data_IF_805365115156
#
_entry.id   IF_805365115156
#
_cell.length_a   1.000
_cell.length_b   1.000
_cell.length_c   1.000
_cell.angle_alpha   90.00
_cell.angle_beta   90.00
_cell.angle_gamma   90.00
#
_symmetry.space_group_name_H-M   'P 1'
#
loop_
_entity.id
_entity.type
_entity.pdbx_description
1 polymer ?
#
# COMPACT_ATOMS: atom_id res chain seq x y z
N UNK A 1 -5.51 -16.34 -23.29
CA UNK A 1 -5.14 -17.95 -22.66
C UNK A 1 -6.42 -18.54 -22.03
N UNK A 2 -7.37 -19.60 -21.81
CA UNK A 2 -8.22 -19.98 -21.36
C UNK A 2 -8.02 -20.97 -19.83
N UNK A 3 -7.97 -20.52 -18.82
CA UNK A 3 -8.17 -21.74 -17.78
C UNK A 3 -9.19 -22.55 -17.86
N UNK A 4 -8.87 -23.69 -17.52
CA UNK A 4 -9.33 -25.08 -17.90
C UNK A 4 -10.20 -25.67 -16.55
N UNK A 5 -9.04 -25.42 -15.19
CA UNK A 5 -9.12 -25.82 -13.59
C UNK A 5 -8.47 -24.42 -12.71
N UNK A 6 -8.83 -24.44 -11.51
CA UNK A 6 -8.88 -24.38 -10.75
C UNK A 6 -8.52 -25.05 -8.89
N UNK A 7 -7.58 -25.35 -8.35
CA UNK A 7 -7.47 -26.20 -7.25
C UNK A 7 -6.98 -25.73 -6.21
N UNK A 8 -7.72 -25.53 -5.03
CA UNK A 8 -7.03 -24.92 -4.04
C UNK A 8 -6.56 -25.98 -2.98
N UNK A 9 -4.94 -25.68 -3.16
CA UNK A 9 -4.05 -26.59 -2.37
C UNK A 9 -3.42 -26.19 -0.80
N UNK A 10 -3.76 -24.74 -0.49
CA UNK A 10 -3.59 -24.40 1.44
C UNK A 10 -4.83 -23.36 1.81
N UNK A 11 -5.07 -23.82 2.62
CA UNK A 11 -6.00 -22.79 2.94
C UNK A 11 -5.68 -22.36 4.73
N UNK A 12 -4.91 -21.12 5.11
CA UNK A 12 -4.73 -20.84 6.15
C UNK A 12 -5.82 -19.69 6.83
N UNK A 13 -5.83 -18.95 8.15
CA UNK A 13 -6.94 -17.86 8.15
C UNK A 13 -6.50 -16.86 7.50
N UNK A 14 -5.09 -16.14 6.67
CA UNK A 14 -4.81 -15.34 6.39
C UNK A 14 -4.77 -15.63 4.71
N UNK A 15 -3.96 -16.57 4.44
CA UNK A 15 -3.30 -16.88 2.75
C UNK A 15 -3.74 -18.16 2.30
N UNK A 16 -4.87 -18.29 1.24
CA UNK A 16 -5.05 -19.58 0.38
C UNK A 16 -4.00 -19.27 -0.92
N UNK A 17 -3.98 -20.90 -0.90
CA UNK A 17 -3.02 -20.72 -2.48
C UNK A 17 -3.68 -21.96 -3.40
N UNK A 18 -3.83 -21.41 -4.64
CA UNK A 18 -4.46 -22.16 -5.47
C UNK A 18 -3.67 -22.50 -6.79
N UNK A 19 -3.67 -23.25 -7.68
CA UNK A 19 -3.28 -23.97 -8.65
C UNK A 19 -3.99 -23.88 -9.56
N UNK A 20 -3.73 -23.27 -10.96
CA UNK A 20 -4.67 -22.83 -11.92
C UNK A 20 -3.90 -23.19 -13.29
N UNK A 21 -4.81 -24.83 -13.59
CA UNK A 21 -4.41 -25.44 -15.10
C UNK A 21 -4.62 -24.36 -16.17
N UNK A 22 -3.88 -24.09 -17.13
CA UNK A 22 -3.94 -23.53 -18.67
C UNK A 22 -3.81 -24.38 -19.75
N UNK A 23 -5.05 -23.79 -20.31
CA UNK A 23 -4.86 -24.56 -22.54
C UNK A 23 -2.93 -24.90 -22.36
N UNK A 24 -2.59 -25.50 -23.10
CA UNK A 24 -1.37 -26.04 -23.70
C UNK A 24 -0.51 -26.34 -21.84
N UNK A 25 -1.09 -27.26 -21.49
CA UNK A 25 -0.18 -27.81 -20.14
C UNK A 25 0.52 -26.73 -19.40
N UNK A 26 -0.07 -25.50 -19.22
CA UNK A 26 0.75 -24.39 -18.52
C UNK A 26 -0.21 -24.43 -17.05
N UNK A 27 0.84 -24.31 -15.58
CA UNK A 27 0.58 -24.65 -14.26
C UNK A 27 1.00 -23.07 -13.77
N UNK A 28 0.14 -22.56 -12.75
CA UNK A 28 0.76 -21.60 -12.48
C UNK A 28 -0.13 -21.55 -10.73
N UNK A 29 1.02 -20.78 -9.31
CA UNK A 29 0.51 -20.76 -8.62
C UNK A 29 -0.38 -19.44 -8.20
N UNK A 30 -0.92 -19.34 -7.54
CA UNK A 30 -1.41 -17.58 -6.62
C UNK A 30 -1.65 -17.73 -5.26
N UNK A 31 -0.35 -16.98 -4.60
CA UNK A 31 -1.02 -17.35 -3.01
C UNK A 31 -1.93 -15.69 -3.13
N UNK A 32 -2.98 -15.87 -2.43
CA UNK A 32 -3.94 -14.60 -2.08
C UNK A 32 -4.56 -15.24 -1.15
N UNK A 33 -4.96 -13.77 -0.60
CA UNK A 33 -6.40 -13.47 0.72
C UNK A 33 -7.58 -13.95 0.27
N UNK A 34 -7.81 -14.09 -1.22
CA UNK A 34 -9.27 -13.81 -1.94
C UNK A 34 -9.67 -15.29 -1.97
N UNK A 35 -11.18 -15.50 -1.53
CA UNK A 35 -12.00 -16.96 -1.88
C UNK A 35 -11.95 -17.13 -3.27
N UNK A 36 -12.42 -18.33 -3.25
CA UNK A 36 -12.71 -19.34 -5.03
C UNK A 36 -12.95 -18.22 -5.88
N UNK A 37 -14.34 -17.85 -5.49
CA UNK A 37 -15.09 -17.18 -6.15
C UNK A 37 -14.79 -15.51 -6.30
N UNK A 38 -13.54 -15.22 -5.58
CA UNK A 38 -13.45 -13.67 -5.97
C UNK A 38 -11.91 -13.92 -6.30
N UNK A 39 -11.46 -15.04 -6.67
CA UNK A 39 -9.58 -14.77 -7.48
C UNK A 39 -10.05 -13.59 -8.76
N UNK A 40 -9.01 -12.65 -8.78
CA UNK A 40 -8.74 -12.05 -9.94
C UNK A 40 -8.83 -12.44 -11.30
N UNK A 41 -8.06 -14.14 -11.61
CA UNK A 41 -8.10 -14.76 -12.91
C UNK A 41 -9.34 -15.50 -13.06
N UNK A 42 -10.69 -14.98 -11.91
CA UNK A 42 -11.39 -15.54 -12.62
C UNK A 42 -12.92 -14.78 -12.65
N UNK A 43 -12.54 -13.11 -12.35
CA UNK A 43 -13.30 -12.16 -12.98
C UNK A 43 -13.07 -12.04 -14.78
N UNK A 44 -14.52 -11.42 -15.28
CA UNK A 44 -14.81 -10.83 -15.95
C UNK A 44 -13.45 -10.11 -16.09
N UNK A 45 -13.65 -8.28 -17.64
CA UNK A 45 -12.97 -7.03 -17.31
C UNK A 45 -14.05 -6.33 -16.44
N UNK A 46 -15.62 -6.94 -16.81
CA UNK A 46 -16.68 -5.41 -15.92
C UNK A 46 -16.09 -5.20 -14.48
N UNK A 47 -16.62 -6.99 -14.44
CA UNK A 47 -15.64 -7.28 -12.60
C UNK A 47 -14.43 -6.72 -11.88
N UNK A 48 -13.76 -7.10 -12.81
CA UNK A 48 -12.30 -6.86 -12.67
C UNK A 48 -12.10 -4.96 -12.18
N UNK A 49 -12.72 -3.88 -13.70
CA UNK A 49 -12.17 -3.32 -13.65
C UNK A 49 -13.37 -2.23 -12.87
N UNK A 50 -13.83 -3.06 -11.90
CA UNK A 50 -14.77 -2.44 -10.29
C UNK A 50 -14.60 -2.58 -8.96
N UNK A 51 -13.74 -3.94 -8.95
CA UNK A 51 -13.52 -4.51 -8.09
C UNK A 51 -12.24 -3.54 -7.04
N UNK A 52 -12.63 -4.11 -5.74
CA UNK A 52 -12.28 -2.83 -4.28
C UNK A 52 -10.79 -3.69 -4.75
N UNK A 53 -9.98 -3.04 -4.05
CA UNK A 53 -8.62 -3.40 -4.32
C UNK A 53 -8.46 -4.33 -2.21
N UNK A 54 -7.23 -4.90 -2.35
CA UNK A 54 -7.03 -6.08 -1.04
C UNK A 54 -6.14 -4.64 0.51
N UNK A 55 -6.22 -3.64 -0.52
CA UNK A 55 -5.27 -2.52 0.59
C UNK A 55 -5.24 -0.86 0.22
N UNK A 56 -4.95 -0.50 0.89
CA UNK A 56 -4.56 1.03 0.43
C UNK A 56 -3.12 0.78 0.43
N UNK A 57 -2.46 2.04 -0.08
CA UNK A 57 -1.17 2.52 0.13
C UNK A 57 -0.93 4.41 0.07
N UNK A 58 -0.64 4.81 1.38
CA UNK A 58 -0.60 6.28 1.40
C UNK A 58 0.40 6.97 1.13
N UNK A 59 0.68 7.95 0.52
CA UNK A 59 1.56 8.56 -0.27
C UNK A 59 0.98 9.96 1.03
N UNK A 60 2.01 10.22 2.09
CA UNK A 60 1.46 11.33 2.91
C UNK A 60 2.33 12.19 2.69
N UNK A 61 2.20 13.59 2.37
CA UNK A 61 3.01 14.37 2.10
C UNK A 61 2.66 15.82 3.18
N UNK A 62 3.74 15.64 4.15
CA UNK A 62 3.73 17.15 4.94
C UNK A 62 4.04 18.59 4.03
N UNK A 63 2.87 19.10 3.94
CA UNK A 63 3.29 20.84 3.42
C UNK A 63 2.82 21.66 4.66
N UNK A 64 4.30 22.26 5.07
CA UNK A 64 4.60 23.39 5.73
C UNK A 64 4.56 24.80 5.43
N UNK A 65 3.96 25.39 6.41
CA UNK A 65 4.65 26.84 5.78
C UNK A 65 5.77 27.41 6.02
N UNK A 66 6.48 26.49 6.90
CA UNK A 66 7.78 26.98 7.65
C UNK A 66 8.93 26.45 6.63
N UNK A 67 8.35 24.92 5.77
CA UNK A 67 10.00 24.45 5.55
C UNK A 67 9.02 23.97 4.14
N UNK A 68 10.27 23.34 3.09
CA UNK A 68 9.49 22.15 2.04
C UNK A 68 9.09 21.39 2.42
N UNK A 69 7.72 21.34 1.24
CA UNK A 69 7.26 19.61 1.43
C UNK A 69 8.33 18.49 2.07
N UNK A 70 7.48 17.61 2.64
CA UNK A 70 8.18 16.32 3.02
C UNK A 70 7.04 15.06 2.60
N UNK A 71 7.83 13.80 1.83
CA UNK A 71 7.33 12.99 2.30
C UNK A 71 7.22 11.85 3.38
N UNK A 72 5.99 11.35 3.99
CA UNK A 72 6.46 10.86 5.09
C UNK A 72 6.49 9.40 5.16
N UNK A 73 7.79 8.48 5.61
CA UNK A 73 7.64 7.14 5.18
C UNK A 73 8.01 6.46 6.75
N UNK A 74 7.57 5.38 7.33
CA UNK A 74 8.26 4.72 8.36
C UNK A 74 8.96 3.30 7.96
N UNK A 75 9.69 2.83 9.28
CA UNK A 75 10.39 2.00 8.96
C UNK A 75 9.12 0.47 9.78
N UNK A 76 8.61 -0.42 8.86
CA UNK A 76 7.94 -1.48 9.11
C UNK A 76 8.58 -2.86 8.99
N UNK A 77 8.64 -3.46 10.46
CA UNK A 77 9.19 -5.04 10.06
C UNK A 77 8.45 -6.12 9.41
N UNK A 78 9.05 -5.81 7.73
CA UNK A 78 8.37 -6.86 6.99
C UNK A 78 8.84 -8.54 7.49
N UNK A 79 7.88 -9.29 8.23
CA UNK A 79 8.15 -10.29 8.60
C UNK A 79 9.05 -11.89 7.39
N UNK A 80 8.19 -11.56 5.82
CA UNK A 80 8.71 -12.41 5.01
C UNK A 80 10.48 -12.07 4.76
N UNK A 81 10.71 -10.86 4.52
CA UNK A 81 12.47 -10.19 4.44
C UNK A 81 12.93 -10.53 5.72
N UNK A 82 12.03 -10.23 7.05
CA UNK A 82 12.86 -10.47 8.08
C UNK A 82 13.61 -9.26 8.71
N UNK A 83 13.45 -8.12 8.25
CA UNK A 83 13.78 -6.68 8.32
C UNK A 83 12.91 -5.51 8.71
N UNK A 84 13.54 -4.54 9.02
CA UNK A 84 12.44 -2.81 9.32
C UNK A 84 12.78 -2.19 7.54
N UNK A 85 11.86 -2.44 7.04
CA UNK A 85 11.98 -2.03 5.59
C UNK A 85 10.85 -0.29 5.72
N UNK A 86 12.24 1.05 4.85
CA UNK A 86 11.56 2.01 4.41
C UNK A 86 10.16 1.66 3.77
N UNK A 87 9.17 2.39 4.36
CA UNK A 87 7.22 1.91 3.93
C UNK A 87 6.21 3.15 3.86
N UNK A 88 5.83 3.21 2.60
CA UNK A 88 4.65 4.47 3.21
C UNK A 88 3.69 4.03 3.98
N UNK A 89 3.02 4.55 4.61
CA UNK A 89 2.16 3.96 5.89
C UNK A 89 0.67 3.36 4.46
N UNK A 90 0.28 1.68 4.94
CA UNK A 90 -0.44 0.91 4.38
C UNK A 90 -1.68 0.19 5.31
N UNK A 91 -2.39 -0.57 4.66
CA UNK A 91 -2.95 -1.12 5.25
C UNK A 91 -4.40 -1.68 4.78
N UNK A 92 -5.24 -2.94 5.17
CA UNK A 92 -6.25 -3.44 4.33
C UNK A 92 -7.36 -2.64 4.32
N UNK A 93 -8.48 -3.17 3.67
CA UNK A 93 -9.79 -2.45 3.53
C UNK A 93 -10.50 -3.37 4.38
N UNK A 94 -10.60 -2.72 5.53
CA UNK A 94 -11.93 -3.87 6.74
C UNK A 94 -13.17 -3.67 5.96
N UNK A 95 -13.43 -4.95 6.35
CA UNK A 95 -15.61 -5.52 5.78
C UNK A 95 -16.30 -4.64 6.31
N UNK A 96 -16.06 -3.59 7.33
CA UNK A 96 -17.06 -2.39 7.60
C UNK A 96 -17.03 -1.34 6.52
N UNK A 97 -15.79 -0.92 6.11
CA UNK A 97 -15.66 -0.24 5.15
C UNK A 97 -15.52 -0.29 3.47
N UNK A 98 -15.82 -1.88 3.26
CA UNK A 98 -16.19 -2.24 1.64
C UNK A 98 -17.28 -1.78 0.98
N UNK A 99 -18.48 -1.92 1.53
CA UNK A 99 -19.75 -1.62 1.37
C UNK A 99 -19.78 0.23 0.99
N UNK A 100 -19.12 1.09 1.71
CA UNK A 100 -18.56 2.47 1.84
C UNK A 100 -18.43 2.94 0.58
N UNK A 101 -19.06 4.19 0.00
CA UNK A 101 -19.00 4.86 -1.34
C UNK A 101 -17.56 5.23 -1.26
N UNK A 102 -16.93 5.71 -0.03
CA UNK A 102 -15.55 6.35 -0.51
C UNK A 102 -14.56 5.67 0.69
N UNK A 103 -14.93 4.44 0.33
CA UNK A 103 -13.86 3.08 0.95
C UNK A 103 -12.48 3.32 1.05
N UNK A 104 -11.98 3.44 0.12
CA UNK A 104 -10.55 4.00 -0.12
C UNK A 104 -10.05 5.11 0.42
N UNK A 105 -10.42 6.17 0.92
CA UNK A 105 -10.47 7.04 1.25
C UNK A 105 -10.47 7.18 2.92
N UNK A 106 -11.47 6.55 3.36
CA UNK A 106 -11.65 5.94 4.75
C UNK A 106 -10.37 5.18 5.16
N UNK A 107 -10.24 4.10 4.60
CA UNK A 107 -9.32 3.44 4.72
C UNK A 107 -8.00 4.00 4.81
N UNK A 108 -7.77 5.10 3.45
CA UNK A 108 -6.41 5.73 3.87
C UNK A 108 -6.29 6.56 5.66
N UNK A 109 -7.64 7.38 5.77
CA UNK A 109 -7.27 8.34 6.71
C UNK A 109 -7.41 7.43 8.36
N UNK A 110 -8.12 6.42 8.28
CA UNK A 110 -7.86 5.72 9.47
C UNK A 110 -6.49 5.08 9.91
N UNK A 111 -5.84 4.68 8.40
CA UNK A 111 -4.64 4.03 8.48
C UNK A 111 -3.50 5.06 8.61
N UNK A 112 -3.16 6.47 8.33
CA UNK A 112 -2.74 7.33 8.42
C UNK A 112 -2.94 7.67 9.68
N UNK A 113 -3.87 7.66 10.38
CA UNK A 113 -4.40 7.66 12.19
C UNK A 113 -3.51 6.57 12.63
N UNK A 114 -3.63 5.86 12.59
CA UNK A 114 -3.52 4.30 12.99
C UNK A 114 -1.79 4.23 13.32
N UNK A 115 -0.93 4.24 11.54
CA UNK A 115 0.22 4.18 11.70
C UNK A 115 1.32 5.22 11.68
N UNK A 116 0.45 6.66 11.97
CA UNK A 116 0.69 8.03 12.26
C UNK A 116 0.96 8.76 12.94
N UNK A 117 -0.35 8.64 13.88
CA UNK A 117 -1.12 9.67 15.04
C UNK A 117 -1.53 10.80 14.41
N UNK A 118 -1.66 11.41 12.98
CA UNK A 118 -1.65 11.99 12.23
C UNK A 118 -3.44 12.43 12.16
N UNK A 119 -3.84 13.12 12.66
CA UNK A 119 -5.72 13.41 12.00
C UNK A 119 -5.32 14.33 10.65
N UNK A 120 -6.49 14.05 9.77
CA UNK A 120 -6.75 14.23 8.53
C UNK A 120 -8.03 15.33 8.41
N UNK A 121 -7.40 16.91 8.53
CA UNK A 121 -8.51 17.71 8.86
C UNK A 121 -9.46 18.21 7.40
N UNK A 122 -10.26 19.39 7.84
CA UNK A 122 -10.83 19.63 6.43
C UNK A 122 -9.90 20.58 5.74
N UNK A 123 -8.68 20.86 5.97
CA UNK A 123 -8.02 21.83 5.43
C UNK A 123 -6.92 20.94 4.59
N UNK A 124 -7.05 19.67 4.63
CA UNK A 124 -6.16 18.87 4.05
C UNK A 124 -6.74 18.14 3.20
N UNK A 125 -6.13 17.53 2.09
CA UNK A 125 -6.16 16.96 1.01
C UNK A 125 -6.07 15.13 1.11
N UNK A 126 -7.43 14.28 0.51
CA UNK A 126 -6.85 13.42 1.14
C UNK A 126 -7.85 12.58 -0.56
N UNK A 127 -6.96 12.11 -1.57
CA UNK A 127 -7.59 11.66 -3.00
C UNK A 127 -7.11 10.09 -3.86
N UNK A 128 -7.53 9.78 -4.21
CA UNK A 128 -7.20 8.64 -5.48
C UNK A 128 -6.30 9.08 -6.58
N UNK A 129 -4.88 8.36 -6.13
CA UNK A 129 -3.75 8.61 -7.38
C UNK A 129 -3.92 7.43 -8.01
N UNK A 130 -4.50 6.44 -7.79
CA UNK A 130 -4.37 4.98 -8.40
C UNK A 130 -5.89 4.33 -7.94
N UNK A 131 -6.79 3.51 -8.69
CA UNK A 131 -7.84 2.85 -8.32
C UNK A 131 -6.97 1.43 -8.37
N UNK A 132 -6.18 0.85 -8.36
CA UNK A 132 -5.82 -0.95 -8.47
C UNK A 132 -4.41 -0.76 -9.19
N UNK A 133 -3.24 -1.15 -8.47
CA UNK A 133 -2.21 -1.14 -8.75
C UNK A 133 -1.58 -2.71 -8.07
N UNK A 134 -1.37 -3.70 -9.25
CA UNK A 134 -0.78 -5.21 -8.39
C UNK A 134 0.21 -4.74 -8.23
N UNK A 135 0.47 -5.56 -6.42
CA UNK A 135 2.09 -5.51 -6.14
C UNK A 135 2.89 -6.72 -6.53
N UNK A 136 2.52 -8.25 -6.93
CA UNK A 136 3.54 -8.90 -7.77
C UNK A 136 2.96 -9.72 -8.60
N UNK A 137 2.17 -9.73 -9.64
CA UNK A 137 1.25 -10.61 -10.41
C UNK A 137 1.88 -11.43 -11.12
N UNK A 138 3.34 -11.52 -10.88
CA UNK A 138 3.88 -12.86 -10.84
C UNK A 138 3.58 -14.20 -10.04
N UNK A 139 2.73 -13.73 -8.67
CA UNK A 139 2.45 -14.62 -7.79
C UNK A 139 1.48 -14.61 -7.11
N UNK A 140 1.14 -13.02 -6.78
CA UNK A 140 -0.32 -13.16 -6.29
C UNK A 140 -0.93 -12.09 -6.82
N UNK A 141 -2.37 -11.86 -6.59
CA UNK A 141 -3.32 -11.05 -6.91
C UNK A 141 -3.70 -10.02 -6.37
N UNK A 142 -2.56 -10.35 -5.38
CA UNK A 142 -2.92 -9.08 -4.23
C UNK A 142 -2.63 -7.67 -4.63
N UNK A 143 -3.32 -6.70 -4.80
CA UNK A 143 -3.92 -5.38 -5.22
C UNK A 143 -3.95 -4.09 -4.08
N UNK A 144 -3.49 -2.96 -4.49
CA UNK A 144 -3.86 -1.73 -3.66
C UNK A 144 -4.12 -0.37 -4.52
N UNK A 145 -5.26 -0.30 -3.63
CA UNK A 145 -5.62 1.53 -4.32
C UNK A 145 -3.87 2.29 -3.62
N UNK A 146 -3.55 3.34 -4.61
CA UNK A 146 -2.34 4.45 -4.44
C UNK A 146 -3.38 6.15 -3.77
N UNK A 147 -3.35 6.32 -2.32
CA UNK A 147 -4.05 7.42 -2.39
C UNK A 147 -2.88 8.74 -1.85
N UNK A 148 -3.31 9.29 -2.32
CA UNK A 148 -2.31 10.63 -1.86
C UNK A 148 -3.26 11.28 -0.79
N UNK A 149 -2.51 11.85 -0.25
CA UNK A 149 -2.74 12.41 1.68
C UNK A 149 -1.87 13.97 1.60
N UNK A 150 -2.46 15.13 1.20
CA UNK A 150 -1.68 16.77 1.47
C UNK A 150 -1.96 17.00 2.60
N UNK A 151 -1.37 17.11 3.84
CA UNK A 151 -1.65 17.39 5.51
C UNK A 151 -0.76 18.76 5.51
N UNK A 152 -1.90 19.63 5.63
CA UNK A 152 -1.02 20.99 6.22
C UNK A 152 -0.75 21.43 7.34
N UNK A 153 0.40 21.15 7.86
CA UNK A 153 0.79 21.14 9.20
C UNK A 153 2.05 22.01 9.62
N UNK A 154 2.80 22.76 10.74
CA UNK A 154 3.67 23.02 11.02
C UNK A 154 4.18 22.46 12.64
N UNK A 155 2.90 21.37 12.92
CA UNK A 155 3.72 20.91 13.92
C UNK A 155 3.53 19.16 13.75
N UNK A 156 4.17 18.50 14.18
CA UNK A 156 4.53 17.02 13.79
C UNK A 156 4.42 16.41 15.59
N UNK A 157 4.27 16.86 16.63
CA UNK A 157 4.56 16.63 17.91
C UNK A 157 3.05 15.44 18.33
N UNK A 158 2.22 15.12 17.08
CA UNK A 158 1.49 13.92 16.91
C UNK A 158 1.92 13.03 16.28
N UNK A 159 2.98 12.72 15.50
CA UNK A 159 3.63 11.70 15.27
C UNK A 159 3.71 10.83 15.90
N UNK A 160 3.06 9.47 16.13
CA UNK A 160 3.44 8.66 16.77
C UNK A 160 3.22 6.99 16.35
N UNK A 161 3.46 5.90 16.71
CA UNK A 161 3.68 5.13 16.40
C UNK A 161 2.89 4.47 17.33
N UNK A 162 1.83 4.63 18.33
CA UNK A 162 1.22 4.01 19.29
C UNK A 162 0.08 3.34 19.21
N UNK A 163 -0.43 3.70 17.86
CA UNK A 163 -1.64 3.02 17.22
C UNK A 163 -1.80 2.07 16.00
N UNK A 164 -0.26 1.46 16.45
CA UNK A 164 0.13 0.22 15.84
C UNK A 164 -0.94 -0.75 16.11
N UNK A 165 -1.69 -1.99 15.21
CA UNK A 165 -2.77 -2.82 15.19
C UNK A 165 -1.70 -4.06 15.04
N UNK A 166 -2.53 -5.15 15.87
CA UNK A 166 -2.05 -6.61 15.39
C UNK A 166 -0.99 -6.87 15.55
N UNK A 167 -0.18 -7.28 14.33
CA UNK A 167 1.38 -7.73 14.35
C UNK A 167 1.75 -6.88 14.06
N UNK A 168 1.66 -5.61 14.02
CA UNK A 168 2.72 -4.49 13.26
C UNK A 168 3.59 -3.85 14.43
N UNK A 169 4.93 -3.91 13.91
CA UNK A 169 6.09 -3.57 14.41
C UNK A 169 6.57 -1.94 13.41
N UNK A 170 6.95 -1.05 14.08
CA UNK A 170 7.72 -0.08 13.54
C UNK A 170 8.91 0.10 14.12
N UNK A 171 9.36 1.38 13.32
CA UNK A 171 10.70 1.72 14.44
C UNK A 171 11.25 3.07 13.39
N UNK A 172 10.38 4.21 13.93
CA UNK A 172 10.64 5.12 13.51
C UNK A 172 10.23 5.92 12.43
N UNK A 173 9.66 7.10 11.99
CA UNK A 173 9.42 7.76 10.87
C UNK A 173 11.05 8.76 10.00
N UNK A 174 10.75 8.67 8.78
CA UNK A 174 11.42 9.72 8.03
C UNK A 174 10.52 10.31 7.54
N UNK A 175 10.88 11.80 7.45
CA UNK A 175 10.84 13.01 6.85
C UNK A 175 11.67 13.25 5.37
N UNK A 176 11.56 12.68 4.32
CA UNK A 176 11.97 12.70 2.87
C UNK A 176 11.68 13.90 2.33
N UNK A 177 12.65 15.04 2.45
CA UNK A 177 12.92 15.80 1.47
C UNK A 177 12.96 15.79 -0.36
N UNK A 178 12.89 16.85 -1.03
CA UNK A 178 13.04 16.36 -2.80
C UNK A 178 14.83 15.64 -3.08
N UNK A 179 15.38 16.44 -2.59
CA UNK A 179 16.43 16.10 -3.04
C UNK A 179 17.15 14.68 -2.03
N UNK A 180 16.49 14.59 -1.23
CA UNK A 180 16.65 12.83 -0.35
C UNK A 180 16.12 12.47 -0.85
N UNK A 181 14.58 12.32 -1.62
CA UNK A 181 14.24 11.52 -2.46
C UNK A 181 14.52 10.99 -3.49
N UNK A 182 15.18 11.91 -4.23
CA UNK A 182 16.10 11.48 -5.37
C UNK A 182 17.83 10.81 -5.06
N UNK A 183 17.77 11.05 -3.74
CA UNK A 183 18.98 10.13 -3.57
C UNK A 183 18.36 8.93 -3.40
N UNK A 184 18.08 8.73 -2.78
CA UNK A 184 17.02 7.49 -2.48
C UNK A 184 16.99 6.32 -3.54
N UNK A 185 16.06 7.54 -4.82
CA UNK A 185 15.83 6.87 -6.31
C UNK A 185 17.13 6.41 -6.93
N UNK A 186 18.36 7.45 -6.98
CA UNK A 186 19.26 6.61 -7.26
C UNK A 186 20.32 5.63 -6.67
N UNK A 187 20.22 5.46 -5.66
CA UNK A 187 20.82 4.87 -4.62
C UNK A 187 20.21 3.27 -4.46
N UNK A 188 19.16 3.17 -4.65
CA UNK A 188 18.15 2.20 -4.63
C UNK A 188 18.30 1.25 -3.26
N UNK A 189 18.30 2.60 -2.12
CA UNK A 189 18.49 1.75 -0.75
C UNK A 189 18.42 2.97 0.09
N UNK A 190 18.16 2.57 1.12
CA UNK A 190 17.36 3.23 2.45
C UNK A 190 19.33 3.73 3.22
N UNK A 191 19.12 4.54 4.20
CA UNK A 191 20.14 4.93 4.91
C UNK A 191 20.77 3.91 5.56
N UNK A 192 19.98 2.76 6.15
CA UNK A 192 20.67 1.51 6.38
C UNK A 192 21.22 0.70 5.56
N UNK A 193 21.24 0.82 4.09
CA UNK A 193 21.85 0.14 3.58
C UNK A 193 20.86 -1.45 2.69
N UNK A 194 19.56 -1.24 3.03
CA UNK A 194 18.28 -1.92 3.30
C UNK A 194 17.77 -1.55 1.76
N UNK A 195 17.25 -2.64 0.59
CA UNK A 195 16.17 -2.61 -0.26
C UNK A 195 14.71 -2.18 0.34
N UNK A 196 14.09 -1.39 -0.69
CA UNK A 196 12.89 -0.91 0.43
C UNK A 196 11.76 -1.46 -0.89
N UNK A 197 10.65 -1.11 -0.42
CA UNK A 197 9.24 -2.10 -1.16
C UNK A 197 8.98 -1.48 -2.68
N UNK A 198 8.62 -1.99 -3.48
CA UNK A 198 7.59 -1.39 -4.57
C UNK A 198 7.21 0.05 -4.58
N UNK A 199 6.12 -0.20 -3.39
CA UNK A 199 5.62 0.90 -2.74
C UNK A 199 6.46 1.87 -2.52
N UNK A 200 7.54 1.81 -2.08
CA UNK A 200 8.20 3.13 -1.03
C UNK A 200 8.91 3.83 -2.88
N UNK A 201 9.19 3.12 -3.82
CA UNK A 201 9.52 3.11 -5.15
C UNK A 201 8.38 4.68 -5.39
N UNK A 202 7.30 3.79 -5.96
CA UNK A 202 6.50 4.64 -6.27
C UNK A 202 5.58 5.94 -5.31
N UNK A 203 6.18 5.81 -4.27
CA UNK A 203 5.83 7.10 -3.37
C UNK A 203 7.12 8.15 -3.52
N UNK A 204 8.18 7.60 -3.61
CA UNK A 204 9.32 8.52 -3.72
C UNK A 204 9.23 9.40 -5.43
N UNK A 205 9.00 8.52 -6.18
CA UNK A 205 8.33 8.61 -7.70
C UNK A 205 7.59 9.93 -7.85
N UNK A 206 6.19 9.56 -7.16
CA UNK A 206 5.15 10.52 -6.90
C UNK A 206 5.18 12.18 -6.34
N UNK A 207 6.41 11.43 -5.31
CA UNK A 207 6.68 12.96 -4.65
C UNK A 207 7.27 13.74 -5.58
N UNK A 208 8.77 13.63 -5.54
CA UNK A 208 9.58 13.87 -7.00
C UNK A 208 9.07 15.04 -8.21
N UNK A 209 7.76 14.01 -8.70
CA UNK A 209 7.00 14.43 -10.00
C UNK A 209 6.12 15.76 -9.79
N UNK A 210 5.95 15.84 -8.45
CA UNK A 210 5.16 17.37 -7.76
C UNK A 210 3.93 17.24 -8.65
N UNK A 211 3.25 16.34 -8.95
CA UNK A 211 1.66 16.15 -9.52
C UNK A 211 0.83 15.81 -8.64
N UNK A 212 1.10 15.98 -7.09
CA UNK A 212 0.34 16.05 -6.32
C UNK A 212 0.11 17.79 -5.70
N UNK A 213 0.50 18.61 -5.98
CA UNK A 213 0.65 19.71 -6.07
C UNK A 213 -1.13 20.80 -6.75
#
# INVERSE_FOLDING_TARGET
MKMLETKQLLETKYIKVYEHDYEGGRVFYNATRRKLDKLTALMTNEERDSMLPDAVTCFVIINSKKDEPKLLLHYEYRFAIGEYLLSPPAGLIDECDKDKPDALLLTAKREIKEETGLDIKDTDRVFEVNHCVFSSPGFTDECNALVGAVVNTDDLSALSEEGAVGGEAFNGFLLVGKEEAIKLLKDGRDANGHFYPIFTYAALNYFVSEVWR
#
